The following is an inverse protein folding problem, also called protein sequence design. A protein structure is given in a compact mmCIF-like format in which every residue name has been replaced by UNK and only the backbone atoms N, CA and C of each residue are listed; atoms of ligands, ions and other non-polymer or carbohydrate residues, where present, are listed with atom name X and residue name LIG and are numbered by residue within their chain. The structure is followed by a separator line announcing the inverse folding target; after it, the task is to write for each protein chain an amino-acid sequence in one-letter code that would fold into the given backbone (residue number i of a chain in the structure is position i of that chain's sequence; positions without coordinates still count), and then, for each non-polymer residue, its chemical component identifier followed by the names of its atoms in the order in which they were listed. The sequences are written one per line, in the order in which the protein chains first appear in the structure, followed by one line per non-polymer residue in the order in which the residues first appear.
data_IF_090743063423
#
_entry.id   IF_090743063423
#
_cell.length_a   1.000
_cell.length_b   1.000
_cell.length_c   1.000
_cell.angle_alpha   90.00
_cell.angle_beta   90.00
_cell.angle_gamma   90.00
#
_symmetry.space_group_name_H-M   'P 1'
#
loop_
_entity.id
_entity.type
_entity.pdbx_description
1 polymer ?
#
# COMPACT_ATOMS: atom_id res chain seq x y z
N UNK A 1 -1.32 79.92 -10.79
CA UNK A 1 -1.40 78.72 -11.81
C UNK A 1 -1.73 77.22 -11.11
N UNK A 2 -2.40 76.67 -11.26
CA UNK A 2 -3.35 74.97 -10.40
C UNK A 2 -2.55 73.91 -11.00
N UNK A 3 -1.38 73.76 -11.37
CA UNK A 3 -1.13 72.15 -12.04
C UNK A 3 -1.99 71.19 -11.64
N UNK A 4 -2.92 70.69 -12.74
CA UNK A 4 -3.78 69.43 -12.07
C UNK A 4 -3.15 68.58 -12.31
N UNK A 5 -2.68 67.66 -11.35
CA UNK A 5 -1.70 65.90 -11.18
C UNK A 5 -3.08 65.28 -12.05
N UNK A 6 -2.86 64.44 -12.77
CA UNK A 6 -3.76 63.70 -13.28
C UNK A 6 -3.31 62.50 -12.54
N UNK A 7 -4.57 61.98 -11.57
CA UNK A 7 -4.30 60.25 -10.92
C UNK A 7 -3.77 59.27 -11.82
N UNK A 8 -2.56 58.98 -11.72
CA UNK A 8 -2.21 57.34 -12.68
C UNK A 8 -3.03 56.42 -11.84
N UNK A 9 -3.90 55.35 -12.84
CA UNK A 9 -4.70 54.45 -12.47
C UNK A 9 -3.36 53.82 -11.75
N UNK A 10 -4.00 52.58 -10.56
CA UNK A 10 -2.92 51.91 -9.67
C UNK A 10 -3.06 50.87 -10.95
N UNK A 11 -1.55 50.20 -11.07
CA UNK A 11 -1.09 49.49 -11.85
C UNK A 11 -1.65 48.18 -10.61
N UNK A 12 -2.39 47.37 -11.46
CA UNK A 12 -2.44 45.45 -10.91
C UNK A 12 -1.46 45.08 -10.40
N UNK A 13 -0.79 44.35 -9.33
CA UNK A 13 -0.06 44.17 -9.17
C UNK A 13 0.31 42.19 -9.44
N UNK A 14 -0.61 42.25 -9.51
CA UNK A 14 -1.10 40.53 -9.80
C UNK A 14 -1.31 39.49 -11.32
N UNK A 15 -0.96 40.65 -12.02
CA UNK A 15 -1.15 39.61 -13.52
C UNK A 15 0.53 38.98 -13.88
N UNK A 16 0.19 37.91 -13.49
CA UNK A 16 1.61 37.15 -13.79
C UNK A 16 1.91 37.24 -15.53
N UNK A 17 2.84 37.42 -15.88
CA UNK A 17 3.62 37.57 -17.50
C UNK A 17 2.97 36.53 -18.14
N UNK A 18 2.08 36.34 -19.41
CA UNK A 18 1.78 35.22 -20.17
C UNK A 18 2.75 34.84 -20.54
N UNK A 19 4.28 35.16 -20.73
CA UNK A 19 4.94 34.12 -20.95
C UNK A 19 5.63 33.20 -19.55
N UNK A 20 5.49 34.02 -18.81
CA UNK A 20 5.72 32.88 -17.39
C UNK A 20 4.51 31.98 -17.45
N UNK A 21 3.09 32.49 -17.46
CA UNK A 21 2.63 31.00 -17.64
C UNK A 21 2.55 30.24 -18.82
N UNK A 22 2.78 30.44 -19.80
CA UNK A 22 3.21 29.46 -21.33
C UNK A 22 4.45 29.16 -20.97
N UNK A 23 5.57 29.07 -20.02
CA UNK A 23 6.79 28.57 -19.69
C UNK A 23 6.36 27.47 -18.21
N UNK A 24 5.59 27.93 -17.86
CA UNK A 24 4.97 26.94 -16.27
C UNK A 24 4.14 25.40 -16.73
N UNK A 25 2.99 26.12 -17.90
CA UNK A 25 2.33 24.91 -18.80
C UNK A 25 2.91 23.96 -19.51
N UNK A 26 4.24 24.77 -20.43
CA UNK A 26 5.33 24.26 -21.28
C UNK A 26 5.84 23.36 -20.34
N UNK A 27 6.06 23.18 -18.95
CA UNK A 27 7.10 22.86 -18.32
C UNK A 27 6.17 21.14 -17.93
N UNK A 28 4.71 21.76 -17.18
CA UNK A 28 4.07 20.63 -16.69
C UNK A 28 3.47 19.62 -17.94
N UNK A 29 3.33 20.46 -19.31
CA UNK A 29 2.53 19.35 -20.31
C UNK A 29 4.21 18.28 -20.90
N UNK A 30 5.81 18.82 -20.67
CA UNK A 30 7.04 18.10 -20.79
C UNK A 30 6.97 16.98 -19.40
N UNK A 31 6.83 17.22 -18.19
CA UNK A 31 6.91 16.23 -16.68
C UNK A 31 5.64 15.34 -17.53
N UNK A 32 4.46 16.01 -18.11
CA UNK A 32 3.50 14.42 -17.81
C UNK A 32 3.66 13.80 -19.20
N UNK A 33 4.06 13.92 -20.10
CA UNK A 33 4.41 13.51 -21.69
C UNK A 33 5.76 12.53 -21.14
N UNK A 34 6.75 13.06 -20.27
CA UNK A 34 7.94 12.07 -19.77
C UNK A 34 7.40 10.95 -19.19
N UNK A 35 6.31 11.50 -17.89
CA UNK A 35 5.84 10.55 -17.11
C UNK A 35 4.95 9.05 -18.00
N UNK A 36 4.25 9.68 -18.99
CA UNK A 36 3.32 8.83 -19.69
C UNK A 36 4.11 8.07 -20.42
N UNK A 37 5.32 8.60 -21.12
CA UNK A 37 6.25 7.73 -21.74
C UNK A 37 6.71 6.64 -21.37
N UNK A 38 7.78 6.91 -20.09
CA UNK A 38 8.03 5.84 -18.99
C UNK A 38 6.98 4.66 -18.42
N UNK A 39 5.62 5.30 -18.33
CA UNK A 39 4.53 4.37 -18.02
C UNK A 39 4.34 3.26 -19.22
N UNK A 40 4.26 4.10 -20.01
CA UNK A 40 3.70 3.40 -21.44
C UNK A 40 4.95 2.12 -22.02
N UNK A 41 5.98 2.49 -21.76
CA UNK A 41 7.42 1.98 -22.40
C UNK A 41 7.96 1.06 -21.04
N UNK A 42 7.60 1.19 -19.58
CA UNK A 42 8.31 0.29 -18.58
C UNK A 42 9.90 0.69 -18.52
N UNK A 43 10.40 1.82 -19.31
CA UNK A 43 11.94 2.02 -18.94
C UNK A 43 11.84 3.11 -17.91
N UNK A 44 13.03 2.44 -16.94
CA UNK A 44 13.40 2.83 -15.78
C UNK A 44 12.95 2.46 -14.40
N UNK A 45 12.05 1.82 -14.71
CA UNK A 45 11.32 0.87 -13.74
C UNK A 45 12.82 -0.28 -13.54
N UNK A 46 13.27 -0.21 -12.12
CA UNK A 46 14.01 -1.05 -11.77
C UNK A 46 13.51 -2.35 -11.24
N UNK A 47 13.54 -3.21 -11.58
CA UNK A 47 13.13 -5.10 -10.91
C UNK A 47 14.51 -5.18 -10.10
N UNK A 48 14.36 -5.18 -9.12
CA UNK A 48 15.29 -5.26 -7.80
C UNK A 48 15.01 -6.95 -7.81
N UNK A 49 15.64 -7.99 -8.63
CA UNK A 49 15.48 -9.25 -8.17
C UNK A 49 15.49 -9.59 -6.22
N UNK A 50 13.89 -10.37 -6.30
CA UNK A 50 13.28 -10.27 -4.82
C UNK A 50 14.89 -11.64 -4.48
N UNK A 51 14.64 -11.48 -3.28
CA UNK A 51 15.69 -13.00 -2.54
C UNK A 51 14.81 -13.83 -2.37
N UNK A 52 15.56 -15.16 -2.34
CA UNK A 52 14.61 -16.61 -1.87
C UNK A 52 13.69 -16.34 -1.34
N UNK A 53 12.54 -17.20 -1.51
CA UNK A 53 11.59 -16.96 -0.77
C UNK A 53 12.29 -18.99 0.55
N UNK A 54 11.95 -18.02 1.97
CA UNK A 54 12.69 -18.81 3.16
C UNK A 54 11.29 -19.26 3.98
N UNK A 55 10.46 -18.99 3.57
CA UNK A 55 8.99 -19.46 4.20
C UNK A 55 7.71 -18.77 3.49
N UNK A 56 6.99 -19.43 3.36
CA UNK A 56 5.71 -19.06 2.73
C UNK A 56 4.26 -19.84 3.34
N UNK A 57 3.42 -19.06 3.78
CA UNK A 57 1.80 -19.30 4.17
C UNK A 57 1.04 -18.56 3.83
N UNK A 58 -0.41 -19.31 3.59
CA UNK A 58 -1.32 -19.01 3.37
C UNK A 58 -2.41 -18.67 4.20
N UNK A 59 -3.00 -17.32 4.39
CA UNK A 59 -4.26 -17.36 5.36
C UNK A 59 -5.34 -16.72 5.11
N UNK A 60 -6.60 -16.92 5.91
CA UNK A 60 -7.89 -16.17 5.93
C UNK A 60 -8.05 -15.66 6.71
N UNK A 61 -8.53 -14.56 6.34
CA UNK A 61 -8.48 -13.15 7.49
C UNK A 61 -10.04 -13.16 7.16
N UNK A 62 -10.88 -13.22 8.74
CA UNK A 62 -12.67 -13.35 8.99
C UNK A 62 -12.44 -12.25 9.71
N UNK A 63 -13.75 -11.01 9.30
CA UNK A 63 -14.18 -9.76 10.94
C UNK A 63 -14.69 -10.91 11.76
N UNK A 64 -14.65 -10.74 12.92
CA UNK A 64 -15.74 -11.28 13.86
C UNK A 64 -16.88 -10.62 14.33
N UNK A 65 -17.77 -11.02 14.94
CA UNK A 65 -19.14 -9.74 15.27
C UNK A 65 -18.86 -9.10 16.07
N UNK A 66 -17.80 -8.99 17.39
CA UNK A 66 -17.64 -8.14 18.28
C UNK A 66 -16.25 -6.75 17.64
N UNK A 67 -15.94 -7.28 16.31
CA UNK A 67 -15.01 -6.29 15.70
C UNK A 67 -13.78 -6.96 15.74
N UNK A 68 -13.04 -7.90 16.12
CA UNK A 68 -11.76 -8.62 16.21
C UNK A 68 -11.58 -8.74 15.01
N UNK A 69 -10.34 -9.73 14.19
CA UNK A 69 -9.90 -10.22 13.14
C UNK A 69 -9.58 -11.75 13.65
N UNK A 70 -10.07 -12.75 12.99
CA UNK A 70 -9.55 -13.99 13.47
C UNK A 70 -9.19 -13.99 12.03
N UNK A 71 -7.72 -14.64 12.26
CA UNK A 71 -6.41 -15.40 11.13
C UNK A 71 -6.61 -17.01 11.53
N UNK A 72 -6.75 -17.66 10.35
CA UNK A 72 -6.82 -19.02 9.88
C UNK A 72 -5.57 -19.20 8.95
N UNK A 73 -5.01 -20.27 9.34
CA UNK A 73 -4.15 -21.56 8.39
C UNK A 73 -4.65 -21.31 7.55
N UNK A 74 -4.69 -21.38 5.59
CA UNK A 74 -5.53 -21.97 5.12
C UNK A 74 -5.55 -23.59 4.79
N UNK A 75 -4.52 -23.79 5.35
CA UNK A 75 -3.74 -25.14 4.61
C UNK A 75 -5.16 -26.29 5.74
N UNK A 76 -4.73 -25.87 7.08
CA UNK A 76 -5.34 -26.59 8.23
C UNK A 76 -6.74 -26.17 8.96
N UNK A 77 -7.16 -24.81 8.24
CA UNK A 77 -8.56 -24.47 9.12
C UNK A 77 -8.47 -23.54 10.10
N UNK A 78 -7.01 -23.91 10.90
CA UNK A 78 -6.94 -23.69 12.81
C UNK A 78 -7.01 -22.02 12.39
N UNK A 79 -7.40 -21.16 14.05
CA UNK A 79 -7.18 -20.38 14.37
C UNK A 79 -5.43 -20.22 14.66
N UNK A 80 -4.59 -19.08 13.91
CA UNK A 80 -3.43 -19.07 14.43
C UNK A 80 -3.29 -17.96 15.36
N UNK A 81 -4.11 -16.90 14.74
CA UNK A 81 -4.01 -15.67 15.42
C UNK A 81 -5.36 -14.84 15.59
N UNK A 82 -5.75 -14.33 16.82
CA UNK A 82 -6.89 -13.37 17.11
C UNK A 82 -6.51 -12.18 17.34
N UNK A 83 -6.84 -10.94 16.60
CA UNK A 83 -6.74 -9.71 16.62
C UNK A 83 -8.03 -9.04 17.21
N UNK A 84 -7.15 -8.10 18.78
CA UNK A 84 -8.37 -8.03 19.64
C UNK A 84 -9.10 -6.79 18.85
N UNK A 85 -10.73 -6.14 19.26
CA UNK A 85 -11.17 -4.95 18.67
C UNK A 85 -10.08 -4.10 18.90
N UNK A 86 -9.92 -3.08 17.99
CA UNK A 86 -9.03 -1.76 18.07
C UNK A 86 -7.74 -1.43 18.25
N UNK A 87 -7.57 -2.60 18.17
CA UNK A 87 -5.44 -3.29 18.58
C UNK A 87 -5.23 -3.21 16.61
N UNK A 88 -4.06 -3.40 16.79
CA UNK A 88 -3.59 -2.81 15.84
C UNK A 88 -3.36 -2.51 14.24
N UNK A 89 -3.49 -1.18 14.13
CA UNK A 89 -4.49 -0.60 13.55
C UNK A 89 -3.93 -0.59 11.79
N UNK A 90 -2.56 -0.73 11.61
CA UNK A 90 -1.70 -1.42 10.62
C UNK A 90 -2.30 -2.41 9.91
N UNK A 91 -2.89 -3.56 10.91
CA UNK A 91 -2.73 -4.82 10.01
C UNK A 91 -4.51 -4.69 9.61
N UNK A 92 -5.47 -4.30 10.35
CA UNK A 92 -6.44 -3.71 10.20
C UNK A 92 -6.77 -2.96 9.01
N UNK A 93 -5.62 -1.67 8.86
CA UNK A 93 -5.45 -1.00 7.84
C UNK A 93 -5.06 -1.46 6.32
N UNK A 94 -4.34 -2.00 6.16
CA UNK A 94 -3.87 -3.15 5.19
C UNK A 94 -4.99 -4.15 4.75
N UNK A 95 -5.48 -4.72 5.41
CA UNK A 95 -6.51 -6.19 5.36
C UNK A 95 -7.73 -5.30 4.63
N UNK A 96 -8.79 -4.39 5.35
CA UNK A 96 -9.39 -3.51 4.92
C UNK A 96 -9.17 -2.98 3.42
N UNK A 97 -7.49 -2.73 2.99
CA UNK A 97 -7.69 -1.83 1.98
C UNK A 97 -7.89 -3.11 0.87
N UNK A 98 -7.29 -4.50 1.20
CA UNK A 98 -6.94 -5.84 0.09
C UNK A 98 -8.50 -5.56 0.08
N UNK A 99 -9.16 -6.04 1.06
CA UNK A 99 -10.34 -6.22 1.48
C UNK A 99 -11.70 -5.47 0.36
N UNK A 100 -11.34 -4.27 0.09
CA UNK A 100 -12.01 -3.08 -0.75
C UNK A 100 -11.72 -3.58 -2.26
N UNK A 101 -10.32 -3.69 -2.33
CA UNK A 101 -10.15 -3.83 -3.65
C UNK A 101 -10.64 -5.30 -4.38
N UNK A 102 -10.69 -6.01 -3.47
CA UNK A 102 -11.24 -7.39 -4.08
C UNK A 102 -13.08 -7.33 -4.26
N UNK A 103 -13.82 -6.73 -3.15
CA UNK A 103 -15.12 -6.11 -3.11
C UNK A 103 -15.19 -5.23 -4.78
N UNK A 104 -14.32 -4.49 -5.10
CA UNK A 104 -14.75 -3.60 -6.61
C UNK A 104 -14.13 -4.56 -7.15
N UNK A 105 -13.72 -5.95 -7.41
CA UNK A 105 -13.57 -6.63 -8.61
C UNK A 105 -14.76 -8.19 -8.10
N UNK A 106 -15.78 -7.30 -7.19
CA UNK A 106 -16.63 -9.02 -7.47
C UNK A 106 -16.21 -10.30 -6.63
N UNK A 107 -14.84 -10.25 -6.38
CA UNK A 107 -14.12 -11.28 -5.75
C UNK A 107 -14.44 -11.46 -4.03
N UNK A 108 -14.82 -12.68 -3.57
CA UNK A 108 -15.31 -13.17 -2.23
C UNK A 108 -14.08 -12.76 -1.15
N UNK A 109 -14.21 -13.69 -0.04
CA UNK A 109 -12.73 -13.77 0.84
C UNK A 109 -12.33 -14.84 0.92
N UNK A 110 -12.98 -16.46 0.01
CA UNK A 110 -12.34 -17.43 -0.03
C UNK A 110 -11.11 -18.24 -0.42
N UNK A 111 -10.02 -16.69 -1.32
CA UNK A 111 -8.75 -17.02 -1.83
C UNK A 111 -8.04 -16.42 -0.68
N UNK A 112 -7.12 -17.10 -0.30
CA UNK A 112 -6.22 -17.26 0.99
C UNK A 112 -5.06 -16.00 0.64
N UNK A 113 -4.73 -15.36 1.24
CA UNK A 113 -3.76 -14.03 1.37
C UNK A 113 -2.02 -14.80 1.53
N UNK A 114 -1.56 -14.86 0.53
CA UNK A 114 -0.14 -15.38 0.66
C UNK A 114 1.05 -14.62 1.60
N UNK A 115 1.95 -15.01 2.36
CA UNK A 115 2.81 -14.37 3.03
C UNK A 115 3.92 -15.23 3.06
N UNK A 116 4.68 -14.00 2.31
CA UNK A 116 6.54 -14.59 2.27
C UNK A 116 7.39 -13.83 2.93
N UNK A 117 8.36 -14.57 3.34
CA UNK A 117 9.63 -14.20 4.28
C UNK A 117 10.63 -14.83 3.15
N UNK A 118 11.41 -13.95 3.55
CA UNK A 118 12.86 -13.89 2.16
C UNK A 118 14.02 -13.89 3.33
N UNK A 119 14.99 -14.21 2.35
CA UNK A 119 16.52 -14.33 2.81
C UNK A 119 16.95 -13.09 3.28
N UNK A 120 16.55 -12.10 2.65
CA UNK A 120 17.10 -10.98 3.18
C UNK A 120 16.47 -10.05 4.38
N UNK A 121 15.55 -11.03 4.85
CA UNK A 121 14.47 -10.36 6.31
C UNK A 121 13.29 -10.35 5.63
N UNK A 122 13.08 -9.76 4.23
CA UNK A 122 11.67 -8.52 3.77
C UNK A 122 10.37 -9.63 3.84
N UNK A 123 9.47 -9.29 4.31
CA UNK A 123 7.73 -10.10 4.56
C UNK A 123 7.08 -9.29 3.80
N UNK A 124 6.62 -9.91 2.86
CA UNK A 124 5.64 -9.75 1.95
C UNK A 124 4.12 -10.29 1.72
N UNK A 125 3.11 -9.48 2.08
CA UNK A 125 1.75 -9.70 1.99
C UNK A 125 1.54 -9.69 0.37
N UNK A 126 1.09 -10.94 -0.50
CA UNK A 126 0.76 -11.23 -1.71
C UNK A 126 -0.83 -11.34 -1.47
N UNK A 127 -2.13 -10.69 -2.02
CA UNK A 127 -3.53 -11.35 -2.75
C UNK A 127 -3.56 -11.71 -4.05
N UNK A 128 -3.56 -12.90 -3.50
CA UNK A 128 -3.10 -13.67 -5.11
C UNK A 128 -5.00 -13.22 -6.21
N UNK A 129 -5.73 -13.12 -5.50
CA UNK A 129 -6.94 -12.80 -6.51
C UNK A 129 -6.42 -11.62 -6.79
N UNK A 130 -6.67 -10.36 -6.78
CA UNK A 130 -6.14 -9.42 -7.12
C UNK A 130 -4.68 -8.68 -7.77
N UNK A 131 -3.53 -9.61 -7.50
CA UNK A 131 -2.22 -9.80 -7.77
C UNK A 131 -1.53 -8.19 -6.98
N UNK A 132 -2.26 -7.90 -5.98
CA UNK A 132 -1.50 -7.11 -5.16
C UNK A 132 -0.71 -7.64 -4.10
N UNK A 133 0.59 -6.91 -4.07
CA UNK A 133 1.68 -6.98 -3.07
C UNK A 133 1.84 -5.90 -2.25
N UNK A 134 1.91 -6.53 -0.96
CA UNK A 134 2.64 -5.14 0.08
C UNK A 134 3.77 -5.60 0.87
N UNK A 135 4.73 -4.88 0.16
CA UNK A 135 6.17 -5.03 1.45
C UNK A 135 5.94 -4.43 2.80
N UNK A 136 5.90 -5.35 3.38
CA UNK A 136 5.31 -4.65 5.13
C UNK A 136 6.49 -4.52 5.73
N UNK A 137 8.06 -4.75 5.29
CA UNK A 137 9.09 -3.90 5.77
C UNK A 137 9.13 -2.25 5.45
N UNK A 138 8.36 -1.84 5.01
CA UNK A 138 8.70 -0.33 4.17
C UNK A 138 8.08 0.13 5.24
N UNK A 139 6.91 0.00 5.97
CA UNK A 139 6.04 0.56 7.08
C UNK A 139 6.57 0.58 8.43
N UNK A 140 8.11 -0.18 8.42
CA UNK A 140 9.05 -0.11 9.84
C UNK A 140 8.75 -1.24 10.47
N UNK A 141 9.65 -1.35 10.87
CA UNK A 141 9.85 -3.12 12.26
C UNK A 141 9.06 -2.96 12.99
N UNK A 142 8.19 -1.76 13.81
CA UNK A 142 6.69 -2.21 14.64
C UNK A 142 5.49 -3.06 14.04
N UNK A 143 5.79 -2.27 12.99
CA UNK A 143 4.16 -2.64 11.93
C UNK A 143 4.52 -4.55 11.19
N UNK A 144 5.95 -4.17 11.04
CA UNK A 144 6.07 -5.56 10.39
C UNK A 144 6.10 -6.71 11.25
N UNK A 145 6.33 -6.33 12.22
CA UNK A 145 6.64 -7.52 13.50
C UNK A 145 5.44 -8.12 13.63
N UNK A 146 4.05 -7.18 13.45
CA UNK A 146 2.66 -8.33 13.64
C UNK A 146 2.22 -8.83 12.50
N UNK A 147 2.84 -9.10 11.50
CA UNK A 147 2.60 -9.79 10.49
C UNK A 147 3.41 -10.85 10.75
N UNK A 148 4.67 -10.65 11.40
CA UNK A 148 6.06 -11.47 11.31
C UNK A 148 5.29 -12.93 12.24
N UNK A 149 4.85 -11.99 13.04
CA UNK A 149 4.26 -13.27 14.33
C UNK A 149 3.29 -13.92 13.96
N UNK A 150 2.91 -13.91 12.87
CA UNK A 150 1.54 -15.01 12.36
C UNK A 150 2.51 -15.48 11.98
N UNK A 151 3.95 -15.81 10.77
CA UNK A 151 4.49 -17.09 10.41
C UNK A 151 5.29 -17.51 11.64
N UNK A 152 5.08 -17.25 12.87
CA UNK A 152 5.48 -18.03 14.33
C UNK A 152 4.64 -19.05 14.69
N UNK A 153 3.73 -18.37 15.13
CA UNK A 153 2.62 -18.70 15.94
C UNK A 153 1.99 -20.30 15.05
N UNK A 154 2.19 -20.35 13.76
CA UNK A 154 1.46 -21.89 13.65
C UNK A 154 2.20 -23.01 13.28
N UNK A 155 3.58 -22.92 13.55
CA UNK A 155 4.51 -23.72 13.85
C UNK A 155 4.58 -23.99 15.19
N UNK A 156 4.00 -23.59 16.47
CA UNK A 156 3.76 -23.59 17.54
C UNK A 156 2.87 -24.75 18.01
N UNK A 157 1.27 -24.46 17.07
CA UNK A 157 0.54 -25.45 16.76
C UNK A 157 0.76 -26.50 16.67
N UNK A 158 1.40 -27.03 15.77
CA UNK A 158 2.09 -28.04 15.02
C UNK A 158 2.86 -29.42 16.12
N UNK A 159 3.63 -28.41 17.17
CA UNK A 159 4.60 -29.22 17.75
C UNK A 159 3.89 -29.69 18.94
N UNK A 160 2.59 -29.17 19.76
CA UNK A 160 1.70 -29.59 20.97
C UNK A 160 0.82 -30.02 20.68
N UNK A 161 0.82 -31.59 19.90
CA UNK A 161 0.12 -32.59 19.90
C UNK A 161 1.22 -33.89 20.58
N UNK A 162 1.38 -34.24 21.42
CA UNK A 162 2.03 -35.45 21.88
C UNK A 162 1.48 -37.02 21.01
#
# INVERSE_FOLDING_TARGET
MNTLQTPHPPRSPDALPRGMLIALGGLVLCVLIGVGFVRYTGIGVVHVPQAQAVSVREFLFEDLPNGGIQVKDSRTGQVVHEVAPETNGFLRGTMRGLARERYRRGIGPEIPFRMTGRADGKLTLEDPATGRTVDLGSFGPTNAAVFAALMTDGDAATHAHP
#
